data_IF_012942135086
#
_entry.id   IF_012942135086
#
_cell.length_a   1.000
_cell.length_b   1.000
_cell.length_c   1.000
_cell.angle_alpha   90.00
_cell.angle_beta   90.00
_cell.angle_gamma   90.00
#
_symmetry.space_group_name_H-M   'P 1'
#
loop_
_entity.id
_entity.type
_entity.pdbx_description
1 polymer ?
#
# COMPACT_ATOMS: atom_id res chain seq x y z
N UNK A 1 -20.12 2.73 -29.10
CA UNK A 1 -19.54 3.61 -27.46
C UNK A 1 -18.57 2.39 -27.22
N UNK A 2 -17.29 1.93 -27.21
CA UNK A 2 -16.28 1.74 -26.88
C UNK A 2 -16.82 1.02 -25.64
N UNK A 3 -16.66 -0.45 -24.99
CA UNK A 3 -16.70 -0.34 -23.23
C UNK A 3 -15.53 0.50 -22.50
N UNK A 4 -15.84 0.71 -21.58
CA UNK A 4 -15.12 1.50 -20.60
C UNK A 4 -13.82 0.46 -20.15
N UNK A 5 -12.93 0.72 -20.33
CA UNK A 5 -11.80 0.06 -20.11
C UNK A 5 -12.10 -0.38 -18.72
N UNK A 6 -11.96 -1.58 -18.30
CA UNK A 6 -12.10 -1.72 -16.21
C UNK A 6 -10.68 -1.17 -15.94
N UNK A 7 -11.38 -0.63 -14.91
CA UNK A 7 -9.82 0.07 -14.69
C UNK A 7 -8.84 -1.34 -13.81
N UNK A 8 -9.12 -2.45 -13.65
CA UNK A 8 -8.49 -3.41 -13.12
C UNK A 8 -7.47 -4.22 -14.21
N UNK A 9 -7.99 -4.12 -15.57
CA UNK A 9 -7.39 -4.13 -16.81
C UNK A 9 -6.28 -3.79 -16.96
N UNK A 10 -6.76 -2.41 -16.91
CA UNK A 10 -5.46 -1.18 -17.38
C UNK A 10 -4.69 -1.41 -16.70
N UNK A 11 -4.68 -1.54 -15.66
CA UNK A 11 -3.13 -1.43 -14.70
C UNK A 11 -2.79 -2.40 -14.61
N UNK A 12 -2.84 -3.69 -14.31
CA UNK A 12 -2.86 -4.91 -14.55
C UNK A 12 -2.10 -5.54 -15.73
N UNK A 13 -2.73 -5.06 -16.94
CA UNK A 13 -1.80 -5.12 -18.19
C UNK A 13 -0.51 -4.85 -18.50
N UNK A 14 -0.33 -3.40 -17.78
CA UNK A 14 0.68 -2.60 -18.01
C UNK A 14 2.11 -3.37 -16.61
N UNK A 15 1.83 -3.57 -15.75
CA UNK A 15 2.33 -4.56 -14.77
C UNK A 15 3.02 -5.89 -15.54
N UNK A 16 2.08 -6.56 -16.00
CA UNK A 16 2.19 -7.73 -17.14
C UNK A 16 3.39 -7.32 -17.75
N UNK A 17 3.19 -6.90 -19.10
CA UNK A 17 3.82 -5.99 -20.08
C UNK A 17 5.37 -5.80 -19.30
N UNK A 18 5.52 -5.21 -18.06
CA UNK A 18 6.78 -4.75 -17.68
C UNK A 18 7.23 -6.07 -17.04
N UNK A 19 6.85 -6.62 -16.18
CA UNK A 19 7.23 -8.25 -15.95
C UNK A 19 7.74 -9.18 -17.46
N UNK A 20 6.70 -9.36 -18.18
CA UNK A 20 7.11 -9.56 -19.64
C UNK A 20 8.54 -9.19 -19.95
N UNK A 21 8.35 -7.92 -20.33
CA UNK A 21 9.94 -7.16 -20.39
C UNK A 21 11.36 -7.22 -19.80
N UNK A 22 11.15 -8.36 -18.60
CA UNK A 22 12.00 -8.65 -17.28
C UNK A 22 12.21 -7.73 -16.54
N UNK A 23 11.60 -6.59 -16.84
CA UNK A 23 11.16 -5.41 -15.19
C UNK A 23 10.20 -5.10 -14.18
N UNK A 24 10.97 -5.72 -13.01
CA UNK A 24 10.40 -5.98 -11.93
C UNK A 24 9.64 -4.34 -11.76
N UNK A 25 8.44 -3.90 -11.43
CA UNK A 25 8.41 -2.68 -11.30
C UNK A 25 8.52 -1.83 -10.00
N UNK A 26 8.50 -2.94 -8.90
CA UNK A 26 8.56 -2.33 -7.40
C UNK A 26 10.48 -2.30 -7.20
N UNK A 27 11.10 -3.16 -8.12
CA UNK A 27 13.00 -3.22 -7.74
C UNK A 27 13.53 -2.18 -8.21
N UNK A 28 12.75 -0.93 -8.55
CA UNK A 28 13.75 -0.10 -8.64
C UNK A 28 14.13 0.69 -8.01
N UNK A 29 15.54 1.23 -8.36
CA UNK A 29 16.46 2.15 -7.47
C UNK A 29 15.44 3.82 -7.15
N UNK A 30 14.78 4.22 -6.13
CA UNK A 30 14.28 5.50 -6.72
C UNK A 30 15.39 7.04 -6.47
N UNK A 31 16.70 6.55 -7.18
CA UNK A 31 17.47 7.00 -7.16
C UNK A 31 17.21 8.86 -7.93
N UNK A 32 16.52 8.45 -8.76
CA UNK A 32 16.19 9.86 -9.53
C UNK A 32 14.94 10.74 -8.74
N UNK A 33 14.28 10.28 -7.87
CA UNK A 33 13.20 11.47 -7.13
C UNK A 33 14.06 12.02 -6.12
N UNK A 34 15.39 11.82 -5.56
CA UNK A 34 15.42 12.78 -4.14
C UNK A 34 15.01 11.86 -3.01
N UNK A 35 14.39 10.36 -3.27
CA UNK A 35 13.57 10.23 -1.84
C UNK A 35 12.17 10.19 -1.75
N UNK A 36 11.69 11.19 -2.46
CA UNK A 36 10.20 12.08 -2.79
C UNK A 36 9.52 11.30 -4.04
N UNK A 37 8.92 10.49 -3.88
CA UNK A 37 7.95 9.33 -4.54
C UNK A 37 7.08 10.26 -5.47
N UNK A 38 6.03 9.80 -6.66
CA UNK A 38 5.07 10.34 -7.28
C UNK A 38 4.31 11.42 -6.34
N UNK A 39 4.17 12.42 -6.56
CA UNK A 39 3.15 13.30 -5.36
C UNK A 39 2.28 14.50 -6.50
N UNK A 40 1.16 14.41 -6.14
CA UNK A 40 0.11 15.31 -6.64
C UNK A 40 0.41 16.70 -6.32
N UNK A 41 0.89 17.04 -7.86
CA UNK A 41 0.99 18.95 -7.46
C UNK A 41 -0.43 19.65 -6.67
N UNK A 42 -1.30 19.19 -7.19
CA UNK A 42 -2.73 19.84 -6.71
C UNK A 42 -2.75 20.11 -5.22
N UNK A 43 -2.64 18.90 -4.43
CA UNK A 43 -2.83 18.20 -3.26
C UNK A 43 -1.43 18.19 -2.20
N UNK A 44 -0.48 18.48 -2.68
CA UNK A 44 1.01 18.18 -1.82
C UNK A 44 1.36 16.68 -1.49
N UNK A 45 -0.18 15.93 -1.67
CA UNK A 45 0.16 14.39 -1.20
C UNK A 45 0.81 13.09 -2.27
N UNK A 46 1.86 12.29 -1.43
CA UNK A 46 2.52 10.96 -1.99
C UNK A 46 1.06 10.34 -2.98
N UNK A 47 1.40 10.02 -3.79
CA UNK A 47 0.37 8.75 -4.22
C UNK A 47 0.65 7.63 -3.53
N UNK A 48 -0.40 6.39 -3.72
CA UNK A 48 -0.14 5.58 -2.52
C UNK A 48 -0.72 4.35 -3.53
N UNK A 49 -0.53 3.24 -2.76
CA UNK A 49 -0.90 1.78 -3.61
C UNK A 49 0.25 1.95 -4.95
N UNK A 50 -1.30 1.05 -5.78
CA UNK A 50 -0.17 0.50 -7.01
C UNK A 50 0.06 1.94 -7.86
N UNK A 51 -0.22 3.14 -7.32
CA UNK A 51 -0.20 4.54 -8.25
C UNK A 51 1.29 4.51 -8.36
N UNK A 52 1.79 4.20 -7.18
CA UNK A 52 3.20 4.56 -6.71
C UNK A 52 3.97 3.93 -8.31
N UNK A 53 3.79 3.05 -8.08
CA UNK A 53 4.82 2.17 -9.13
C UNK A 53 4.19 2.44 -10.68
N UNK A 54 2.86 2.40 -10.75
CA UNK A 54 2.71 3.26 -12.34
C UNK A 54 3.27 4.53 -12.63
N UNK A 55 3.45 5.53 -12.06
CA UNK A 55 3.86 6.92 -12.41
C UNK A 55 5.14 6.67 -12.58
N UNK A 56 6.06 5.75 -11.27
CA UNK A 56 7.43 5.43 -10.86
C UNK A 56 7.86 4.81 -12.56
N UNK A 57 7.08 3.69 -12.45
CA UNK A 57 7.88 3.01 -14.24
C UNK A 57 7.92 4.02 -15.27
N UNK A 58 6.48 5.00 -15.09
CA UNK A 58 6.52 5.67 -16.26
C UNK A 58 7.36 6.85 -16.15
N UNK A 59 7.84 7.62 -14.60
CA UNK A 59 8.84 8.65 -14.80
C UNK A 59 10.25 7.94 -15.09
N UNK A 60 10.56 6.52 -14.84
CA UNK A 60 11.95 6.23 -15.38
C UNK A 60 12.02 5.81 -16.68
N UNK A 61 10.84 5.58 -17.48
CA UNK A 61 11.01 5.09 -18.80
C UNK A 61 11.11 6.04 -19.65
N UNK A 62 10.57 7.38 -19.27
CA UNK A 62 10.53 8.56 -20.42
C UNK A 62 11.55 9.58 -19.13
N UNK A 63 12.40 9.51 -18.65
CA UNK A 63 13.57 9.88 -17.70
C UNK A 63 13.18 11.16 -17.07
N UNK A 64 12.02 11.27 -16.66
CA UNK A 64 11.02 12.38 -15.67
C UNK A 64 11.95 12.43 -14.24
N UNK A 65 12.34 13.35 -14.00
CA UNK A 65 13.31 14.30 -12.71
C UNK A 65 12.08 14.68 -11.75
N UNK A 66 11.44 15.12 -12.21
CA UNK A 66 10.06 15.55 -10.92
C UNK A 66 9.44 14.71 -10.81
N UNK A 67 9.27 14.69 -8.94
CA UNK A 67 7.82 13.83 -9.06
C UNK A 67 6.76 14.37 -9.17
N UNK A 68 6.35 15.50 -9.17
CA UNK A 68 5.02 16.01 -9.53
C UNK A 68 4.22 15.78 -10.38
N UNK A 69 3.03 15.28 -10.32
CA UNK A 69 2.03 14.61 -11.54
C UNK A 69 0.56 15.90 -11.27
N UNK A 70 0.03 16.23 -12.49
CA UNK A 70 -1.15 17.03 -12.58
C UNK A 70 -1.76 16.20 -13.60
N UNK A 71 -3.67 16.23 -13.31
CA UNK A 71 -4.36 15.95 -14.65
C UNK A 71 -4.31 17.42 -15.67
N UNK A 72 -4.86 17.18 -16.45
CA UNK A 72 -4.90 18.01 -17.87
C UNK A 72 -5.68 19.51 -17.43
N UNK A 73 -6.68 19.20 -16.49
CA UNK A 73 -7.63 20.09 -15.82
C UNK A 73 -6.27 20.98 -14.82
N UNK A 74 -5.84 20.23 -14.08
CA UNK A 74 -5.16 21.19 -12.88
C UNK A 74 -4.07 21.58 -13.70
N UNK A 75 -3.29 21.64 -15.08
CA UNK A 75 -2.19 22.14 -15.68
C UNK A 75 -2.80 23.30 -16.04
N UNK A 76 -4.37 22.99 -17.14
CA UNK A 76 -4.65 24.55 -16.84
C UNK A 76 -5.02 25.58 -15.93
N UNK A 77 -5.37 24.71 -15.13
CA UNK A 77 -6.14 25.65 -13.64
C UNK A 77 -4.79 26.53 -12.90
N UNK A 78 -3.55 25.82 -13.14
CA UNK A 78 -2.21 26.36 -12.91
C UNK A 78 -1.25 27.65 -13.64
N UNK A 79 -2.24 27.63 -14.83
CA UNK A 79 -1.55 28.80 -16.00
C UNK A 79 -0.58 27.99 -17.34
N UNK A 80 -0.71 26.73 -17.33
CA UNK A 80 0.14 26.14 -17.93
C UNK A 80 -0.90 25.38 -18.76
N UNK A 81 -0.34 23.99 -19.58
CA UNK A 81 -0.75 23.29 -21.04
C UNK A 81 -0.18 21.86 -21.03
N UNK A 82 -0.80 21.37 -21.24
CA UNK A 82 -0.15 19.87 -21.83
C UNK A 82 0.29 19.64 -22.99
N UNK A 83 1.80 19.40 -23.16
CA UNK A 83 2.25 19.57 -24.82
C UNK A 83 1.57 18.71 -26.17
N UNK A 84 1.30 19.12 -26.74
CA UNK A 84 0.89 18.08 -27.69
C UNK A 84 1.46 17.09 -28.24
N UNK A 85 0.55 15.82 -28.14
CA UNK A 85 1.18 14.43 -28.55
C UNK A 85 1.73 13.65 -26.94
N UNK A 86 1.88 14.40 -25.88
CA UNK A 86 1.92 13.64 -24.48
C UNK A 86 0.98 12.66 -24.03
N UNK A 87 1.38 11.52 -24.26
CA UNK A 87 0.92 10.09 -23.26
C UNK A 87 0.89 10.39 -22.08
N UNK A 88 -0.39 10.78 -21.46
CA UNK A 88 -0.59 10.93 -19.84
C UNK A 88 -0.59 9.36 -19.23
N UNK A 89 -0.59 9.04 -18.10
CA UNK A 89 -0.39 7.76 -17.26
C UNK A 89 -1.72 7.22 -16.78
N UNK A 90 -1.92 6.33 -16.64
CA UNK A 90 -3.04 6.16 -15.67
C UNK A 90 -3.08 5.93 -14.09
N UNK A 91 -3.76 6.38 -13.47
CA UNK A 91 -3.84 5.94 -12.14
C UNK A 91 -5.17 5.83 -11.50
N UNK A 92 -5.61 4.79 -10.30
CA UNK A 92 -6.25 4.50 -10.15
C UNK A 92 -6.94 5.09 -8.92
N UNK A 93 -8.19 5.03 -8.26
CA UNK A 93 -8.97 5.77 -7.70
C UNK A 93 -10.05 4.85 -6.67
N UNK A 94 -10.45 5.34 -5.60
CA UNK A 94 -11.39 4.17 -4.74
C UNK A 94 -12.41 5.59 -4.64
N UNK A 95 -13.49 4.81 -5.38
CA UNK A 95 -14.28 6.35 -5.44
C UNK A 95 -15.93 5.80 -4.62
N UNK A 96 -16.28 6.18 -3.49
CA UNK A 96 -17.38 6.28 -2.98
C UNK A 96 -18.62 6.19 -3.46
N UNK A 97 -19.76 5.55 -4.23
CA UNK A 97 -21.27 5.32 -4.41
C UNK A 97 -22.04 5.28 -3.71
N UNK A 98 -22.93 5.67 -3.71
CA UNK A 98 -24.20 5.68 -2.90
C UNK A 98 -24.78 5.13 -3.93
N UNK A 99 -25.73 3.50 -3.91
CA UNK A 99 -26.84 3.48 -4.33
C UNK A 99 -28.10 2.89 -3.63
N UNK A 100 -29.14 3.41 -3.42
CA UNK A 100 -30.26 3.40 -3.42
C UNK A 100 -30.60 1.72 -4.15
N UNK A 101 -31.67 1.13 -3.11
CA UNK A 101 -32.06 -0.27 -3.35
C UNK A 101 -33.64 -0.77 -2.63
N UNK A 102 -34.46 -0.66 -3.19
CA UNK A 102 -35.31 -1.09 -2.15
C UNK A 102 -34.82 -3.21 -1.40
N UNK A 103 -35.28 -2.88 -0.28
CA UNK A 103 -35.05 -4.28 0.32
C UNK A 103 -36.70 -4.77 0.10
N UNK A 104 -36.63 -6.25 0.40
CA UNK A 104 -37.55 -7.30 0.41
C UNK A 104 -39.16 -6.80 0.76
N UNK A 105 -38.84 -5.09 1.85
CA UNK A 105 -40.27 -4.94 2.55
C UNK A 105 -40.38 -3.49 2.06
N UNK A 106 -40.29 -3.02 0.94
CA UNK A 106 -40.25 -2.49 0.01
C UNK A 106 -40.23 -0.49 0.12
N UNK A 107 -38.95 -0.65 1.41
CA UNK A 107 -38.32 0.20 2.29
C UNK A 107 -37.14 0.56 0.99
N UNK A 108 -36.54 1.93 0.95
CA UNK A 108 -35.57 2.61 0.31
C UNK A 108 -34.34 2.54 0.88
N UNK A 109 -32.78 1.77 1.04
CA UNK A 109 -32.01 1.13 1.53
C UNK A 109 -30.84 2.02 0.80
N UNK A 110 -30.37 3.16 1.34
CA UNK A 110 -28.83 3.78 0.53
C UNK A 110 -27.48 2.99 0.87
N UNK A 111 -26.86 1.48 0.42
CA UNK A 111 -25.93 1.42 0.18
C UNK A 111 -25.10 1.86 -0.07
N UNK A 112 -23.64 1.89 0.44
CA UNK A 112 -22.51 2.44 -0.03
C UNK A 112 -21.25 1.42 -0.77
N UNK A 113 -20.62 1.77 -1.83
CA UNK A 113 -20.02 0.73 -2.57
C UNK A 113 -18.45 1.70 -3.11
N UNK A 114 -17.32 1.19 -3.08
CA UNK A 114 -16.66 1.72 -3.66
C UNK A 114 -15.98 1.25 -4.66
N UNK A 115 -16.01 2.05 -5.61
CA UNK A 115 -15.97 1.80 -7.02
C UNK A 115 -14.53 2.06 -7.31
N UNK A 116 -13.63 1.25 -8.10
CA UNK A 116 -12.14 1.80 -8.61
C UNK A 116 -12.31 2.24 -9.94
N UNK A 117 -11.88 3.68 -9.64
CA UNK A 117 -11.88 4.69 -11.12
C UNK A 117 -10.70 5.11 -11.42
N UNK A 118 -10.07 4.92 -12.78
CA UNK A 118 -8.87 5.47 -13.35
C UNK A 118 -9.04 6.85 -14.05
N UNK A 119 -8.13 7.49 -13.20
CA UNK A 119 -8.04 9.20 -13.93
C UNK A 119 -6.33 9.55 -14.86
N UNK A 120 -6.25 9.97 -15.57
CA UNK A 120 -5.04 10.09 -16.59
C UNK A 120 -4.20 11.49 -15.54
N UNK A 121 -3.16 11.17 -15.47
CA UNK A 121 -2.52 12.36 -15.23
C UNK A 121 -1.24 12.71 -16.20
N UNK A 122 0.04 13.75 -15.59
CA UNK A 122 1.10 14.02 -17.15
C UNK A 122 2.17 14.09 -15.61
N UNK A 123 2.73 14.18 -15.83
CA UNK A 123 4.40 14.70 -15.20
C UNK A 123 3.82 16.40 -15.65
N UNK A 124 5.07 16.67 -14.35
CA UNK A 124 4.91 18.49 -14.77
C UNK A 124 5.86 18.45 -15.87
N UNK A 125 7.04 17.84 -16.20
CA UNK A 125 7.48 17.66 -17.51
C UNK A 125 7.24 17.36 -18.39
N UNK A 126 5.97 17.23 -18.88
CA UNK A 126 4.81 16.70 -20.06
C UNK A 126 4.31 18.28 -20.31
N UNK A 127 4.29 19.04 -19.24
CA UNK A 127 3.45 20.51 -19.48
C UNK A 127 4.69 21.95 -19.74
N UNK A 128 3.89 22.60 -20.33
CA UNK A 128 4.34 24.00 -20.23
C UNK A 128 3.49 25.10 -19.71
N UNK A 129 4.43 25.76 -18.88
CA UNK A 129 3.70 27.12 -17.99
C UNK A 129 3.30 26.78 -16.72
N UNK A 130 3.53 25.56 -16.65
CA UNK A 130 2.83 25.29 -14.82
C UNK A 130 3.69 25.16 -13.92
N UNK A 131 3.64 26.13 -13.02
CA UNK A 131 3.95 26.28 -11.88
C UNK A 131 4.51 25.49 -11.05
N UNK A 132 5.30 25.30 -10.68
CA UNK A 132 5.44 23.81 -9.77
C UNK A 132 6.98 24.21 -8.99
N UNK A 133 6.68 23.67 -7.39
CA UNK A 133 7.56 24.09 -6.40
C UNK A 133 8.82 23.42 -6.44
N UNK A 134 10.07 23.68 -6.06
CA UNK A 134 11.50 22.99 -6.27
C UNK A 134 11.32 21.74 -5.79
N UNK A 135 11.59 20.75 -6.61
CA UNK A 135 11.79 19.42 -5.98
C UNK A 135 13.10 19.32 -4.48
N UNK A 136 12.40 18.66 -3.32
CA UNK A 136 13.29 19.12 -2.49
C UNK A 136 14.48 18.16 -2.29
N UNK A 137 15.43 18.81 -2.07
CA UNK A 137 16.98 18.23 -2.05
C UNK A 137 16.56 17.08 -0.62
N UNK A 138 17.27 15.59 -0.65
CA UNK A 138 17.48 15.14 0.38
C UNK A 138 18.87 15.56 1.06
N UNK A 139 18.74 15.72 2.72
CA UNK A 139 19.79 16.51 3.32
C UNK A 139 21.03 15.99 3.12
N UNK A 140 22.00 16.57 2.83
CA UNK A 140 23.50 16.47 2.32
C UNK A 140 23.84 15.27 3.38
N UNK A 141 23.20 15.09 4.49
CA UNK A 141 23.97 14.10 5.73
C UNK A 141 23.18 13.11 6.12
N UNK A 142 22.19 12.70 4.77
CA UNK A 142 21.24 11.52 4.87
C UNK A 142 21.55 9.82 4.95
N UNK A 143 21.75 9.61 5.85
CA UNK A 143 21.94 7.82 6.02
C UNK A 143 20.86 7.10 5.85
N UNK A 144 20.98 6.45 4.48
CA UNK A 144 19.94 5.54 4.21
C UNK A 144 19.80 4.28 5.39
N UNK A 145 20.74 4.07 5.67
CA UNK A 145 21.08 2.63 6.50
C UNK A 145 20.84 3.36 8.12
N UNK A 146 20.93 3.97 8.50
CA UNK A 146 20.38 5.43 9.87
C UNK A 146 18.83 5.08 9.71
N UNK A 147 18.76 5.98 8.25
CA UNK A 147 16.88 5.75 8.32
C UNK A 147 16.29 4.06 8.18
N UNK A 148 16.78 2.81 7.40
CA UNK A 148 16.72 1.81 7.88
C UNK A 148 16.08 1.10 9.19
N UNK A 149 17.44 1.22 10.28
CA UNK A 149 17.50 1.10 11.35
C UNK A 149 16.36 1.87 12.47
N UNK A 150 15.82 3.44 12.20
CA UNK A 150 15.10 4.18 12.66
C UNK A 150 13.28 3.83 12.13
N UNK A 151 13.45 3.00 10.70
CA UNK A 151 12.04 2.35 10.79
C UNK A 151 12.10 1.13 11.80
N UNK A 152 13.02 0.27 11.99
CA UNK A 152 13.25 -1.14 12.41
C UNK A 152 12.80 -0.79 13.83
N UNK A 153 13.12 -0.01 14.79
CA UNK A 153 13.37 0.51 15.47
C UNK A 153 12.42 0.91 16.36
N UNK A 154 11.69 2.51 15.70
CA UNK A 154 10.22 3.17 15.48
C UNK A 154 9.31 2.35 15.54
N UNK A 155 9.09 0.97 14.99
CA UNK A 155 7.71 -0.09 15.14
C UNK A 155 8.17 -0.54 16.56
N UNK A 156 6.74 -0.01 17.33
CA UNK A 156 7.01 -0.65 18.97
C UNK A 156 6.01 -1.97 18.92
N UNK A 157 5.28 -1.94 17.74
CA UNK A 157 4.42 -3.61 17.71
C UNK A 157 5.22 -4.66 16.90
N UNK A 158 6.85 -4.18 16.63
CA UNK A 158 7.10 -5.16 15.43
C UNK A 158 7.43 -6.47 16.67
N UNK A 159 7.48 -7.74 15.85
CA UNK A 159 7.87 -8.88 16.48
C UNK A 159 9.49 -9.29 16.79
N UNK A 160 10.06 -10.11 17.90
CA UNK A 160 11.11 -10.57 17.74
C UNK A 160 12.15 -10.56 16.36
N UNK A 161 13.01 -9.93 16.53
CA UNK A 161 14.01 -9.98 15.49
C UNK A 161 15.21 -11.17 15.85
N UNK A 162 15.39 -12.25 15.40
CA UNK A 162 16.71 -13.31 16.15
C UNK A 162 17.55 -13.10 15.47
N UNK A 163 19.08 -13.62 15.05
CA UNK A 163 20.01 -13.13 14.42
C UNK A 163 20.99 -14.94 14.73
N UNK A 164 21.25 -15.54 13.68
CA UNK A 164 21.97 -16.74 12.91
C UNK A 164 20.90 -17.33 11.85
N UNK A 165 21.82 -18.50 11.98
CA UNK A 165 21.58 -19.46 10.87
C UNK A 165 21.92 -18.58 9.35
N UNK A 166 21.11 -19.68 7.80
CA UNK A 166 21.50 -19.27 7.16
C UNK A 166 20.09 -18.88 6.25
N UNK A 167 19.63 -18.95 7.03
CA UNK A 167 17.61 -18.43 6.23
C UNK A 167 17.28 -17.23 7.10
N UNK A 168 16.67 -16.20 6.17
CA UNK A 168 15.48 -15.65 6.79
C UNK A 168 14.00 -16.04 6.08
N UNK A 169 13.17 -16.09 7.41
CA UNK A 169 11.53 -16.15 7.45
C UNK A 169 11.03 -15.69 8.76
N UNK A 170 10.04 -15.38 8.50
CA UNK A 170 8.93 -14.87 9.45
C UNK A 170 8.56 -16.19 9.93
N UNK A 171 8.31 -16.25 11.48
CA UNK A 171 7.61 -17.63 11.85
C UNK A 171 5.81 -17.05 12.10
N UNK A 172 5.26 -17.42 12.06
CA UNK A 172 3.59 -16.64 12.58
C UNK A 172 3.24 -17.49 13.40
N UNK A 173 3.38 -18.91 13.80
CA UNK A 173 3.32 -19.28 14.99
C UNK A 173 3.70 -19.04 16.13
N UNK A 174 5.44 -18.52 16.44
CA UNK A 174 5.86 -18.02 17.21
C UNK A 174 5.99 -16.43 17.28
N UNK A 175 5.57 -15.82 16.19
CA UNK A 175 5.38 -14.42 16.02
C UNK A 175 7.15 -13.82 16.23
N UNK A 176 7.92 -14.83 15.35
CA UNK A 176 9.50 -13.81 15.72
C UNK A 176 9.90 -13.55 14.10
N UNK A 177 10.85 -12.86 13.74
CA UNK A 177 11.62 -12.99 12.60
C UNK A 177 12.83 -13.11 13.09
N UNK A 178 13.28 -14.55 11.86
CA UNK A 178 14.55 -15.33 12.12
C UNK A 178 15.54 -14.62 10.91
N UNK A 179 16.92 -13.91 11.06
CA UNK A 179 17.63 -13.44 10.13
C UNK A 179 19.06 -14.03 10.22
N UNK A 180 19.73 -14.00 9.11
CA UNK A 180 21.27 -14.35 9.05
C UNK A 180 22.23 -13.18 10.06
N UNK A 181 23.41 -13.14 10.13
CA UNK A 181 23.41 -12.00 10.65
C UNK A 181 23.75 -10.90 9.58
N UNK A 182 24.07 -9.64 9.90
CA UNK A 182 24.37 -8.79 9.05
C UNK A 182 25.80 -8.71 7.97
N UNK A 183 26.57 -9.38 8.91
CA UNK A 183 27.58 -9.70 7.84
C UNK A 183 27.83 -10.65 6.89
N UNK A 184 26.76 -12.04 6.68
CA UNK A 184 26.31 -12.58 5.39
C UNK A 184 26.06 -12.43 4.28
N UNK A 185 25.47 -10.99 4.01
CA UNK A 185 25.17 -10.05 2.86
C UNK A 185 25.99 -9.54 2.59
N UNK A 186 26.20 -9.47 1.02
CA UNK A 186 27.01 -8.46 0.46
C UNK A 186 26.98 -7.02 0.37
N UNK A 187 25.97 -6.71 1.21
CA UNK A 187 25.71 -5.18 1.58
C UNK A 187 24.37 -5.20 2.32
N UNK A 188 24.51 -3.85 3.21
CA UNK A 188 23.93 -3.28 4.48
C UNK A 188 22.33 -3.25 3.65
N UNK A 189 22.10 -2.58 2.74
CA UNK A 189 20.72 -2.55 1.77
C UNK A 189 19.85 -4.10 1.41
N UNK A 190 20.85 -4.91 1.21
CA UNK A 190 20.33 -6.42 0.77
C UNK A 190 19.79 -6.89 2.05
N UNK A 191 20.36 -6.69 3.12
CA UNK A 191 20.05 -7.17 4.78
C UNK A 191 18.93 -7.02 5.06
N UNK A 192 18.49 -5.11 4.87
CA UNK A 192 17.63 -4.25 4.95
C UNK A 192 16.36 -4.42 4.11
N UNK A 193 16.91 -4.90 2.66
CA UNK A 193 15.58 -5.68 1.92
C UNK A 193 15.24 -6.56 2.43
N UNK A 194 15.74 -7.90 2.66
CA UNK A 194 15.23 -8.88 3.25
C UNK A 194 14.66 -8.87 4.42
N UNK A 195 14.66 -7.76 5.38
CA UNK A 195 14.30 -7.72 6.32
C UNK A 195 12.73 -7.16 6.72
N UNK A 196 12.74 -6.24 6.10
CA UNK A 196 11.30 -5.33 5.25
C UNK A 196 10.50 -6.54 4.87
N UNK A 197 10.90 -7.50 4.11
CA UNK A 197 9.99 -8.15 3.62
C UNK A 197 9.90 -9.08 4.46
N UNK A 198 10.46 -9.36 5.92
CA UNK A 198 9.99 -10.89 6.80
C UNK A 198 9.19 -9.95 7.89
N UNK A 199 9.52 -8.91 7.95
CA UNK A 199 8.65 -7.63 8.37
C UNK A 199 7.13 -7.57 8.10
N UNK A 200 7.57 -7.32 7.04
CA UNK A 200 6.03 -7.53 6.10
C UNK A 200 4.87 -8.34 6.40
N UNK A 201 5.67 -9.34 6.21
CA UNK A 201 4.68 -10.79 6.32
C UNK A 201 4.31 -10.66 7.89
N UNK A 202 5.05 -10.25 9.08
CA UNK A 202 4.83 -10.12 10.14
C UNK A 202 3.54 -9.24 10.27
N UNK A 203 3.45 -8.41 9.81
CA UNK A 203 1.92 -7.51 9.71
C UNK A 203 1.13 -8.31 10.10
N UNK A 204 1.28 -9.24 8.85
CA UNK A 204 -0.36 -9.94 8.78
C UNK A 204 -0.39 -11.25 9.82
N UNK A 205 -0.17 -10.74 11.14
CA UNK A 205 -0.01 -11.63 12.23
C UNK A 205 -1.85 -11.50 12.56
N UNK A 206 -2.63 -12.42 13.33
CA UNK A 206 -3.62 -12.20 13.96
C UNK A 206 -3.63 -11.11 14.68
N UNK A 207 -2.73 -10.90 15.13
CA UNK A 207 -2.83 -9.18 16.57
C UNK A 207 -2.27 -8.08 15.66
N UNK A 208 -1.88 -7.89 14.41
CA UNK A 208 -1.97 -7.04 13.25
C UNK A 208 -2.76 -6.70 12.90
N UNK A 209 -3.18 -6.91 11.35
CA UNK A 209 -3.78 -6.93 10.08
C UNK A 209 -4.24 -8.12 9.73
N UNK A 210 -4.16 -9.09 10.82
CA UNK A 210 -4.33 -10.02 10.56
C UNK A 210 -5.07 -10.98 9.02
N UNK A 211 -4.00 -11.02 8.27
CA UNK A 211 -4.28 -10.96 7.11
C UNK A 211 -4.43 -12.41 6.69
N UNK A 212 -5.88 -12.95 6.12
CA UNK A 212 -5.94 -14.49 5.93
C UNK A 212 -5.28 -15.18 4.84
N UNK A 213 -4.56 -14.80 4.29
CA UNK A 213 -3.25 -15.51 3.36
C UNK A 213 -2.40 -15.99 4.62
N UNK A 214 -2.16 -15.05 5.55
CA UNK A 214 -0.92 -15.27 6.92
C UNK A 214 -1.63 -16.58 8.14
N UNK A 215 -2.68 -16.03 8.42
CA UNK A 215 -4.07 -17.13 9.34
C UNK A 215 -3.94 -18.23 8.75
N UNK A 216 -4.49 -18.45 7.73
CA UNK A 216 -4.70 -19.75 7.30
C UNK A 216 -3.16 -20.10 5.97
N UNK A 217 -2.21 -20.93 6.56
CA UNK A 217 -1.37 -20.97 5.76
C UNK A 217 -1.62 -21.73 4.17
N UNK A 218 -1.61 -21.27 3.42
CA UNK A 218 -1.54 -21.80 2.33
C UNK A 218 -0.57 -22.90 1.55
N UNK A 219 -0.44 -23.78 0.68
CA UNK A 219 0.35 -24.84 0.22
C UNK A 219 1.75 -23.88 -0.49
N UNK A 220 3.18 -23.82 -0.55
CA UNK A 220 3.91 -23.65 -1.12
C UNK A 220 3.53 -23.01 -2.76
N UNK A 221 3.24 -22.48 -3.28
CA UNK A 221 2.99 -21.86 -4.86
C UNK A 221 1.92 -22.37 -5.35
N UNK A 222 1.28 -22.16 -4.04
CA UNK A 222 -0.80 -21.91 -3.91
C UNK A 222 -1.06 -20.62 -4.60
N UNK A 223 -2.25 -20.41 -5.31
CA UNK A 223 -2.73 -18.49 -5.32
C UNK A 223 -2.51 -18.09 -4.25
N UNK A 224 -3.40 -18.04 -2.97
CA UNK A 224 -2.53 -17.83 -1.85
C UNK A 224 -1.73 -17.51 -1.38
N UNK A 225 -0.82 -18.43 -1.30
CA UNK A 225 0.96 -18.27 -1.00
C UNK A 225 1.63 -17.55 -2.05
N UNK A 226 1.26 -17.08 -3.16
CA UNK A 226 2.05 -16.08 -4.18
C UNK A 226 1.12 -14.98 -3.72
N UNK A 227 -0.24 -14.72 -3.44
CA UNK A 227 -0.50 -13.27 -2.96
C UNK A 227 -0.13 -12.80 -1.80
N UNK A 228 0.16 -13.88 -0.90
CA UNK A 228 1.35 -13.06 0.48
C UNK A 228 2.86 -12.75 -0.11
N UNK A 229 2.98 -13.54 -0.87
CA UNK A 229 4.60 -13.14 -1.25
C UNK A 229 4.57 -12.03 -2.05
N UNK A 230 3.74 -11.75 -2.76
CA UNK A 230 3.48 -10.17 -3.24
C UNK A 230 2.90 -9.62 -2.41
N UNK A 231 1.90 -9.43 -1.49
CA UNK A 231 2.28 -8.13 -0.59
C UNK A 231 3.28 -8.15 0.32
N UNK A 232 4.41 -8.95 1.17
CA UNK A 232 5.31 -8.67 1.66
C UNK A 232 6.38 -7.82 0.68
N UNK A 233 6.42 -8.40 -0.52
CA UNK A 233 7.55 -7.60 -1.34
C UNK A 233 7.01 -6.17 -1.60
N UNK A 234 5.70 -6.09 -2.12
CA UNK A 234 4.61 -4.93 -2.29
C UNK A 234 5.43 -3.97 -1.17
N UNK A 235 5.27 -4.38 0.03
CA UNK A 235 5.46 -3.64 1.35
C UNK A 235 6.76 -3.26 1.46
N UNK A 236 8.13 -4.40 1.22
CA UNK A 236 9.24 -4.35 1.82
C UNK A 236 9.96 -3.19 0.41
N UNK A 237 9.33 -3.33 -0.66
CA UNK A 237 9.50 -1.74 -1.74
C UNK A 237 8.89 -0.37 -1.24
N UNK A 238 7.95 -0.57 -0.49
CA UNK A 238 7.83 1.06 0.63
C UNK A 238 8.75 1.44 1.20
N UNK A 239 9.04 0.60 2.23
CA UNK A 239 10.00 0.66 3.10
C UNK A 239 11.07 0.93 3.20
N UNK A 240 11.87 0.13 1.58
CA UNK A 240 12.87 0.31 1.50
C UNK A 240 13.51 1.77 0.62
N UNK A 241 11.57 2.32 0.21
CA UNK A 241 11.63 3.98 -0.89
C UNK A 241 11.72 4.89 -0.03
N UNK A 242 11.31 4.56 1.38
CA UNK A 242 11.20 5.31 2.48
C UNK A 242 12.41 5.65 3.18
N UNK A 243 13.17 4.51 2.99
CA UNK A 243 14.36 4.32 3.58
C UNK A 243 15.57 4.98 2.69
N UNK A 244 15.41 5.16 1.27
CA UNK A 244 15.97 5.40 0.50
C UNK A 244 17.35 4.53 0.30
N UNK A 245 16.81 3.16 0.59
CA UNK A 245 17.98 2.72 -0.07
C UNK A 245 17.02 1.62 -1.26
N UNK A 246 17.84 1.36 -2.44
CA UNK A 246 17.45 -0.17 -3.42
C UNK A 246 16.65 -0.81 -2.90
N UNK A 247 15.22 -1.46 -3.61
CA UNK A 247 14.68 -2.95 -3.22
C UNK A 247 15.62 -4.23 -4.23
N UNK A 248 16.79 -4.78 -3.27
CA UNK A 248 17.71 -5.56 -3.61
C UNK A 248 17.10 -7.15 -3.22
N UNK A 249 16.21 -7.66 -3.18
CA UNK A 249 15.81 -8.86 -3.36
C UNK A 249 15.55 -9.52 -4.39
N UNK A 250 16.97 -10.50 -4.09
CA UNK A 250 16.74 -11.38 -5.52
C UNK A 250 15.69 -12.17 -5.74
N UNK A 251 15.08 -11.74 -6.36
CA UNK A 251 13.49 -12.37 -7.08
C UNK A 251 14.05 -13.75 -7.63
N UNK A 252 13.57 -14.77 -8.07
CA UNK A 252 14.11 -16.03 -8.26
C UNK A 252 12.95 -15.49 -10.07
N UNK A 253 13.40 -15.95 -11.18
CA UNK A 253 12.74 -16.50 -12.67
C UNK A 253 11.17 -16.99 -12.03
N UNK A 254 11.44 -17.63 -10.90
CA UNK A 254 10.32 -18.70 -10.44
C UNK A 254 9.11 -17.99 -9.92
N UNK A 255 8.96 -17.19 -9.00
CA UNK A 255 8.19 -15.42 -8.59
C UNK A 255 7.60 -15.33 -9.48
N UNK A 256 8.48 -14.71 -10.41
CA UNK A 256 8.17 -13.28 -11.45
C UNK A 256 7.22 -14.03 -12.53
N UNK A 257 7.58 -15.79 -13.12
CA UNK A 257 6.73 -16.18 -13.43
C UNK A 257 5.43 -16.89 -13.06
N UNK A 258 5.08 -17.06 -11.47
CA UNK A 258 4.50 -17.65 -10.30
C UNK A 258 3.43 -16.07 -10.18
N UNK A 259 3.65 -14.98 -10.41
CA UNK A 259 2.88 -13.04 -10.34
C UNK A 259 2.19 -13.35 -11.67
N UNK A 260 3.48 -13.99 -12.84
CA UNK A 260 2.58 -13.45 -14.72
C UNK A 260 1.63 -14.19 -14.25
N UNK A 261 1.28 -15.96 -13.97
CA UNK A 261 0.01 -16.49 -13.97
C UNK A 261 -1.26 -15.90 -13.31
N UNK A 262 -0.56 -15.82 -11.84
CA UNK A 262 -2.02 -15.63 -10.89
C UNK A 262 -2.26 -14.05 -11.52
N UNK A 263 -1.54 -13.35 -11.50
CA UNK A 263 -2.17 -11.25 -12.49
C UNK A 263 -2.97 -12.02 -13.70
N UNK A 264 -2.48 -12.84 -14.49
CA UNK A 264 -3.27 -13.47 -15.63
C UNK A 264 -4.12 -13.76 -15.07
N UNK A 265 -4.83 -14.48 -14.17
CA UNK A 265 -6.10 -15.23 -13.41
C UNK A 265 -6.68 -14.19 -13.13
N UNK A 266 -6.12 -13.72 -12.06
CA UNK A 266 -7.14 -12.66 -11.37
C UNK A 266 -6.79 -11.14 -11.61
N UNK A 267 -7.14 -10.15 -12.41
CA UNK A 267 -6.81 -8.76 -12.48
C UNK A 267 -6.57 -8.23 -11.34
N UNK A 268 -7.61 -8.31 -10.43
CA UNK A 268 -8.06 -7.66 -9.13
C UNK A 268 -7.29 -8.17 -8.30
N UNK A 269 -6.34 -8.87 -8.48
CA UNK A 269 -4.92 -9.41 -7.37
C UNK A 269 -4.22 -8.24 -7.19
N UNK A 270 -3.22 -7.82 -7.60
CA UNK A 270 -2.45 -6.84 -7.96
C UNK A 270 -2.64 -5.54 -7.18
N UNK A 271 -4.08 -4.96 -7.24
CA UNK A 271 -4.80 -3.43 -6.53
C UNK A 271 -5.06 -4.11 -5.19
N UNK A 272 -5.76 -5.09 -5.16
CA UNK A 272 -5.51 -5.62 -3.98
C UNK A 272 -4.27 -6.43 -3.08
N UNK A 273 -3.31 -7.16 -3.74
CA UNK A 273 -1.98 -6.43 -2.80
C UNK A 273 -1.28 -5.45 -2.68
N UNK A 274 -1.37 -4.60 -3.29
CA UNK A 274 -0.76 -3.34 -3.33
C UNK A 274 -1.39 -2.19 -2.23
N UNK A 275 -3.03 -2.55 -2.22
CA UNK A 275 -3.81 -1.96 -0.98
C UNK A 275 -2.88 -2.58 0.54
N UNK A 276 -3.04 -3.73 0.56
CA UNK A 276 -2.40 -4.88 1.73
C UNK A 276 -1.53 -4.35 1.97
N UNK A 277 -0.52 -4.44 1.16
CA UNK A 277 1.45 -3.85 1.30
C UNK A 277 1.50 -2.27 1.95
N UNK A 278 0.75 -1.25 1.41
CA UNK A 278 0.40 0.13 1.80
C UNK A 278 0.05 0.49 3.48
N UNK A 279 -1.04 -1.02 3.63
CA UNK A 279 -1.16 -0.72 5.16
C UNK A 279 -0.55 -1.60 6.07
N UNK A 280 0.44 -2.52 5.55
CA UNK A 280 1.63 -3.10 5.63
C UNK A 280 2.48 -1.95 6.62
N UNK A 281 2.99 -1.13 5.28
CA UNK A 281 4.20 -0.10 5.74
C UNK A 281 3.76 0.97 6.19
N UNK A 282 2.59 1.11 6.30
CA UNK A 282 1.86 2.27 7.30
C UNK A 282 1.93 1.67 8.58
N UNK A 283 1.65 0.40 8.70
CA UNK A 283 1.69 -0.02 9.91
C UNK A 283 3.41 -0.10 10.80
N UNK A 284 4.23 -0.17 9.61
CA UNK A 284 5.55 -0.21 10.36
C UNK A 284 6.37 0.59 10.53
N UNK A 285 5.38 2.20 9.83
CA UNK A 285 5.81 3.58 9.99
C UNK A 285 5.21 4.08 10.57
N UNK A 286 4.12 3.78 11.42
CA UNK A 286 3.55 4.48 12.60
C UNK A 286 2.78 5.42 11.66
N UNK A 287 2.17 5.16 10.56
CA UNK A 287 1.45 6.01 9.63
C UNK A 287 0.06 5.94 9.79
N UNK A 288 -1.41 6.64 10.91
CA UNK A 288 -2.28 6.42 10.92
C UNK A 288 -2.79 7.55 9.90
N UNK A 289 -4.02 6.47 9.14
CA UNK A 289 -5.16 7.01 8.29
C UNK A 289 -6.65 7.40 9.01
N UNK A 290 -6.48 8.77 8.88
CA UNK A 290 -7.96 8.69 9.56
C UNK A 290 -8.92 8.22 7.96
N UNK A 291 -9.86 7.08 8.54
CA UNK A 291 -10.91 6.79 7.57
C UNK A 291 -11.84 7.81 6.93
N UNK A 292 -11.73 8.67 6.58
CA UNK A 292 -12.61 10.23 6.09
C UNK A 292 -12.09 10.71 5.19
N UNK A 293 -11.04 11.05 4.96
CA UNK A 293 -10.27 12.34 4.16
C UNK A 293 -9.28 11.98 3.48
N UNK A 294 -9.04 10.65 3.12
CA UNK A 294 -8.38 10.16 2.05
C UNK A 294 -8.56 9.86 0.58
N UNK A 295 -7.47 10.58 0.07
CA UNK A 295 -7.54 10.20 -1.53
C UNK A 295 -9.07 10.39 -2.48
N UNK A 296 -10.14 11.02 -2.01
CA UNK A 296 -11.18 10.31 -2.87
C UNK A 296 -12.12 11.91 -3.15
N UNK A 297 -11.69 12.81 -2.72
CA UNK A 297 -12.74 14.43 -2.55
C UNK A 297 -11.70 15.63 -3.68
N UNK A 298 -10.17 15.32 -4.05
CA UNK A 298 -9.74 16.58 -4.18
C UNK A 298 -9.57 16.48 -6.01
N UNK A 299 -9.48 15.36 -6.43
CA UNK A 299 -9.02 15.55 -7.50
C UNK A 299 -10.13 14.94 -8.25
N UNK A 300 -11.55 15.16 -8.57
CA UNK A 300 -12.94 14.71 -8.88
C UNK A 300 -13.32 16.31 -9.86
N UNK A 301 -13.65 16.11 -10.95
CA UNK A 301 -13.63 17.64 -11.39
C UNK A 301 -15.12 17.46 -10.98
N UNK A 302 -15.33 18.94 -10.13
CA UNK A 302 -16.67 19.23 -9.67
C UNK A 302 -17.48 19.67 -10.99
N UNK A 303 -18.81 19.13 -11.18
CA UNK A 303 -19.46 19.19 -11.74
C UNK A 303 -20.81 19.96 -11.18
N UNK A 304 -20.33 21.73 -11.80
CA UNK A 304 -20.80 22.58 -11.23
C UNK A 304 -22.53 22.29 -11.75
N UNK A 305 -23.56 22.39 -11.24
CA UNK A 305 -24.73 22.15 -11.26
C UNK A 305 -25.38 23.35 -10.16
N UNK A 306 -26.09 24.27 -11.30
CA UNK A 306 -26.43 25.42 -11.02
C UNK A 306 -27.55 25.32 -10.81
N UNK A 307 -28.57 25.49 -9.20
CA UNK A 307 -29.83 25.55 -9.16
C UNK A 307 -29.95 26.27 -8.58
N UNK A 308 -31.06 27.16 -8.33
CA UNK A 308 -31.04 28.34 -7.92
C UNK A 308 -31.88 28.52 -6.29
N UNK A 309 -31.31 29.65 -6.02
CA UNK A 309 -32.03 29.56 -4.34
C UNK A 309 -33.67 29.19 -3.94
N UNK A 310 -34.15 28.81 -2.88
CA UNK A 310 -34.61 29.97 -2.05
C UNK A 310 -34.24 29.59 -0.35
N UNK A 311 -34.29 30.66 0.13
CA UNK A 311 -34.53 30.64 1.87
C UNK A 311 -35.37 29.98 2.34
N UNK A 312 -34.90 29.77 3.29
CA UNK A 312 -36.03 29.91 4.60
C UNK A 312 -35.11 29.56 5.96
N UNK A 313 -35.61 30.74 6.78
CA UNK A 313 -34.45 30.73 8.40
C UNK A 313 -35.57 30.35 9.38
N UNK A 314 -35.23 29.55 9.83
CA UNK A 314 -35.92 29.45 11.71
C UNK A 314 -34.85 28.87 12.64
N UNK A 315 -34.61 30.17 13.35
CA UNK A 315 -34.06 30.13 14.53
C UNK A 315 -34.49 28.75 15.82
N UNK A 316 -33.92 28.50 16.43
CA UNK A 316 -33.31 28.39 18.10
C UNK A 316 -34.39 27.68 18.92
N UNK A 317 -33.86 26.74 19.73
CA UNK A 317 -33.95 27.14 21.12
C UNK A 317 -33.59 25.69 21.76
N UNK A 318 -31.84 25.72 22.48
CA UNK A 318 -31.92 25.45 23.93
C UNK A 318 -32.91 24.09 24.49
N UNK A 319 -31.80 23.51 25.35
CA UNK A 319 -31.89 23.20 26.99
C UNK A 319 -31.56 21.56 27.11
N UNK A 320 -30.20 21.53 28.21
CA UNK A 320 -29.80 21.15 29.10
C UNK A 320 -31.10 20.11 29.53
N UNK A 321 -30.05 18.62 30.08
CA UNK A 321 -29.99 18.38 31.60
C UNK A 321 -29.25 16.96 31.45
N UNK A 322 -28.19 17.05 32.71
CA UNK A 322 -27.42 16.45 33.07
C UNK A 322 -28.33 15.30 34.27
N UNK A 323 -27.99 13.62 34.39
CA UNK A 323 -27.53 13.52 35.40
C UNK A 323 -26.98 11.98 35.29
N UNK A 324 -26.30 11.88 36.73
CA UNK A 324 -25.15 11.09 37.25
C UNK A 324 -26.07 9.93 37.27
N UNK A 325 -25.46 8.90 37.29
CA UNK A 325 -25.10 7.53 39.01
C UNK A 325 -24.50 7.00 38.59
N UNK A 326 -23.63 6.72 39.52
CA UNK A 326 -22.84 5.16 40.02
C UNK A 326 -23.37 4.63 41.43
N UNK A 327 -22.99 3.74 42.04
CA UNK A 327 -22.30 2.27 40.99
C UNK A 327 -22.92 1.65 41.91
N UNK A 328 -22.39 -0.22 41.66
CA UNK A 328 -22.80 -1.29 42.56
C UNK A 328 -22.11 -2.57 41.94
N UNK A 329 -21.80 -2.73 42.93
CA UNK A 329 -20.42 -3.55 43.48
C UNK A 329 -20.79 -5.39 43.00
N UNK A 330 -20.36 -6.63 43.52
CA UNK A 330 -20.62 -7.66 43.88
C UNK A 330 -19.42 -8.72 42.94
N UNK A 331 -18.36 -9.15 43.24
CA UNK A 331 -18.12 -10.58 44.51
C UNK A 331 -18.39 -12.02 43.90
N UNK A 332 -17.15 -12.82 43.56
CA UNK A 332 -17.19 -13.81 43.96
C UNK A 332 -16.89 -15.02 42.59
N UNK A 333 -16.56 -15.96 42.49
CA UNK A 333 -15.59 -17.06 43.42
C UNK A 333 -15.02 -18.05 42.40
N UNK A 334 -14.08 -18.14 42.42
CA UNK A 334 -12.89 -19.93 42.46
C UNK A 334 -13.68 -20.90 41.80
N UNK A 335 -12.99 -21.19 40.94
CA UNK A 335 -12.47 -22.56 40.87
C UNK A 335 -11.81 -23.48 40.30
N UNK A 336 -10.57 -23.57 40.22
CA UNK A 336 -9.60 -24.47 39.64
C UNK A 336 -10.12 -25.76 39.07
N UNK A 337 -9.23 -26.14 37.62
CA UNK A 337 -9.33 -27.57 36.74
C UNK A 337 -8.14 -27.39 35.78
N UNK A 338 -7.07 -27.75 36.29
CA UNK A 338 -5.61 -28.37 35.93
C UNK A 338 -6.43 -29.33 35.01
N UNK A 339 -5.88 -29.78 33.65
CA UNK A 339 -4.83 -30.86 33.04
C UNK A 339 -4.15 -30.61 32.16
N UNK A 340 -3.25 -31.11 32.62
CA UNK A 340 -1.98 -31.46 31.26
C UNK A 340 -1.62 -31.95 30.35
N UNK A 341 -1.00 -31.69 29.02
CA UNK A 341 -0.08 -32.16 28.42
C UNK A 341 -1.01 -33.28 27.12
N UNK A 342 -0.69 -32.93 25.88
CA UNK A 342 0.46 -34.09 24.78
C UNK A 342 0.74 -32.98 24.17
N UNK A 343 2.25 -32.50 23.88
CA UNK A 343 2.75 -32.28 22.61
C UNK A 343 2.72 -33.65 21.62
N UNK A 344 2.74 -33.12 20.49
CA UNK A 344 2.66 -33.62 19.49
C UNK A 344 3.69 -33.33 18.75
N UNK A 345 5.00 -33.91 18.89
CA UNK A 345 6.08 -33.56 18.07
C UNK A 345 5.72 -33.66 17.11
N UNK A 346 5.92 -32.98 15.87
CA UNK A 346 6.23 -32.68 14.63
C UNK A 346 7.46 -31.92 13.68
N UNK A 347 8.60 -33.18 13.86
CA UNK A 347 9.47 -32.19 13.10
C UNK A 347 9.38 -32.40 11.71
N UNK A 348 9.11 -30.92 11.30
CA UNK A 348 9.12 -30.66 10.11
C UNK A 348 10.73 -30.10 9.61
N UNK A 349 11.09 -30.86 9.09
CA UNK A 349 12.93 -30.70 8.20
C UNK A 349 12.57 -29.01 7.76
N UNK A 350 13.71 -28.18 7.62
CA UNK A 350 13.78 -27.34 7.26
C UNK A 350 13.57 -26.81 5.46
N UNK A 351 12.90 -26.95 5.06
CA UNK A 351 12.91 -26.70 3.02
C UNK A 351 14.29 -25.67 3.05
N UNK A 352 15.20 -26.32 2.17
CA UNK A 352 16.48 -25.97 1.97
C UNK A 352 16.15 -25.04 0.49
N UNK A 353 16.64 -23.84 0.04
CA UNK A 353 16.78 -23.49 -1.32
C UNK A 353 17.83 -24.31 -1.86
N UNK A 354 17.07 -24.63 -2.99
CA UNK A 354 18.10 -25.49 -4.09
C UNK A 354 18.74 -24.07 -4.56
N UNK A 355 20.11 -23.85 -4.96
CA UNK A 355 20.35 -22.98 -6.24
C UNK A 355 19.70 -22.91 -7.37
#
# INVERSE_FOLDING_TARGET
MSPKADAYNVVTDRIIEALEAGTVPWHRPWKSLQGVGPTSLQTGKPYRGINVWLLSLTAHAAGYTSPYWVTFKQAKERGGTVRKGEKGTQVVLWKPVKKTEQNEGGDDVTKRYLILRYFTVFNVEQCDGVDCPEVPELPADHDPIASCESIVTGWTGRPEIKHGGNSAHYSPALDYVQMPVSGAFDAAESYYGTLFHELAHSTGHASRLARKSLIQPAPFGSPDYSREELVAELAASYLCGEAGIPVNVEQSAAYIKSWLKVLKDDRKMLVSAAAQAQKAADLVLGIEYQNGEGDASSDAPSVSHSTGRNHHEVRSRDRLRAERHRPGEGLGGAHLGRRAERAADLRREPLRPRL
#
